data_IF_400624142360
#
_entry.id   IF_400624142360
#
_cell.length_a   1.000
_cell.length_b   1.000
_cell.length_c   1.000
_cell.angle_alpha   90.00
_cell.angle_beta   90.00
_cell.angle_gamma   90.00
#
_symmetry.space_group_name_H-M   'P 1'
#
loop_
_entity.id
_entity.type
_entity.pdbx_description
1 polymer ?
#
# COMPACT_ATOMS: atom_id res chain seq x y z
N UNK A 1 7.22 9.79 -2.12
CA UNK A 1 6.47 11.01 -2.34
C UNK A 1 6.67 12.53 -2.20
N UNK A 2 6.41 13.71 -2.21
CA UNK A 2 6.75 15.00 -2.03
C UNK A 2 6.14 15.63 -0.99
N UNK A 3 6.37 15.23 0.36
CA UNK A 3 6.11 16.00 2.05
C UNK A 3 5.87 17.84 1.50
N UNK A 4 5.64 18.34 0.61
CA UNK A 4 5.35 19.85 0.67
C UNK A 4 4.52 19.98 0.99
N UNK A 5 4.05 20.91 1.62
CA UNK A 5 2.71 21.41 2.91
C UNK A 5 1.77 22.05 1.39
N UNK A 6 2.05 22.67 0.58
CA UNK A 6 1.32 23.40 -0.36
C UNK A 6 0.48 22.13 -0.84
N UNK A 7 1.60 21.17 -1.61
CA UNK A 7 0.88 20.22 -2.23
C UNK A 7 -0.16 18.93 -1.84
N UNK A 8 0.36 19.13 -0.85
CA UNK A 8 -0.51 18.30 0.44
C UNK A 8 -1.80 19.01 0.51
N UNK A 9 -2.06 19.82 0.75
CA UNK A 9 -3.32 20.72 0.73
C UNK A 9 -4.00 20.62 -0.29
N UNK A 10 -3.40 20.84 -1.72
CA UNK A 10 -3.83 20.82 -2.66
C UNK A 10 -4.08 18.78 -2.87
N UNK A 11 -3.71 18.37 -2.70
CA UNK A 11 -4.09 17.06 -2.42
C UNK A 11 -5.42 16.77 -2.10
N UNK A 12 -5.12 17.59 -0.93
CA UNK A 12 -6.78 16.77 0.38
C UNK A 12 -7.77 17.68 -0.38
N UNK A 13 -7.83 18.95 -1.02
CA UNK A 13 -8.95 19.90 -1.77
C UNK A 13 -9.08 18.78 -2.85
N UNK A 14 -8.35 18.18 -3.74
CA UNK A 14 -9.12 16.97 -4.60
C UNK A 14 -9.64 15.40 -4.03
N UNK A 15 -9.98 15.72 -2.55
CA UNK A 15 -10.05 14.18 -2.25
C UNK A 15 -9.23 13.12 -2.09
N UNK A 16 -8.07 13.30 -2.18
CA UNK A 16 -7.31 12.75 -1.73
C UNK A 16 -6.82 11.92 -0.50
N UNK A 17 -6.25 10.57 -0.33
CA UNK A 17 -5.28 10.19 0.95
C UNK A 17 -4.20 10.08 1.28
N UNK A 18 -3.81 9.72 1.91
CA UNK A 18 -2.13 9.67 1.70
C UNK A 18 -1.84 8.21 2.17
N UNK A 19 -0.53 8.07 1.46
CA UNK A 19 -0.12 6.57 2.10
C UNK A 19 1.46 7.34 2.44
N UNK A 20 1.72 6.90 3.62
CA UNK A 20 2.67 8.20 4.33
C UNK A 20 3.62 6.37 4.63
N UNK A 21 5.04 6.77 4.02
CA UNK A 21 6.30 5.66 4.40
C UNK A 21 7.30 6.05 5.71
N UNK A 22 6.95 7.03 6.48
CA UNK A 22 7.16 7.35 7.70
C UNK A 22 6.15 7.80 8.25
N UNK A 23 6.45 8.11 9.76
CA UNK A 23 5.74 8.58 10.99
C UNK A 23 5.90 10.26 10.64
N UNK A 24 7.28 10.65 10.26
CA UNK A 24 7.22 11.76 9.54
C UNK A 24 6.55 12.67 8.77
N UNK A 25 6.47 11.97 7.90
CA UNK A 25 5.24 11.95 6.49
C UNK A 25 3.94 12.27 7.16
N UNK A 26 3.42 11.08 8.05
CA UNK A 26 1.98 10.79 8.23
C UNK A 26 1.95 12.72 9.38
N UNK A 27 3.25 13.05 9.90
CA UNK A 27 3.00 13.82 11.08
C UNK A 27 3.01 14.99 10.22
N UNK A 28 3.82 15.14 9.06
CA UNK A 28 3.54 16.49 7.93
C UNK A 28 1.97 16.26 7.37
N UNK A 29 0.93 15.34 6.74
CA UNK A 29 0.05 15.44 6.01
C UNK A 29 -0.99 15.77 7.46
N UNK A 30 -0.97 15.36 8.57
CA UNK A 30 -1.84 16.33 9.58
C UNK A 30 -1.36 17.80 9.23
N UNK A 31 -0.33 18.06 10.01
CA UNK A 31 0.25 19.83 9.86
C UNK A 31 -0.37 20.63 8.20
N UNK A 32 -0.69 19.31 6.88
CA UNK A 32 -1.09 20.14 6.12
C UNK A 32 -2.27 20.19 5.89
N UNK A 33 -3.16 19.30 7.02
CA UNK A 33 -4.58 19.55 7.37
C UNK A 33 -5.21 18.10 7.28
N UNK A 34 -5.04 17.08 6.92
CA UNK A 34 -5.20 15.64 6.61
C UNK A 34 -5.89 15.29 8.12
N UNK A 35 -7.23 14.79 8.08
CA UNK A 35 -7.12 13.66 9.23
C UNK A 35 -6.61 12.62 9.16
N UNK A 36 -6.33 12.31 10.33
CA UNK A 36 -5.26 10.69 10.60
C UNK A 36 -6.20 9.29 10.30
N UNK A 37 -7.32 9.17 9.96
CA UNK A 37 -7.92 8.26 8.90
C UNK A 37 -8.27 8.50 7.48
N UNK A 38 -7.71 9.64 6.84
CA UNK A 38 -7.42 9.69 5.82
C UNK A 38 -5.94 8.99 5.22
N UNK A 39 -4.95 8.81 6.93
CA UNK A 39 -3.85 8.69 6.38
C UNK A 39 -3.23 7.08 6.56
N UNK A 40 -2.76 6.42 5.52
CA UNK A 40 -1.99 5.13 5.84
C UNK A 40 -0.44 4.84 6.34
N UNK A 41 0.51 4.24 6.74
CA UNK A 41 1.58 4.00 7.15
C UNK A 41 2.23 2.82 6.69
N UNK A 42 2.73 2.84 5.59
CA UNK A 42 3.25 1.82 4.81
C UNK A 42 4.94 2.16 4.79
N UNK A 43 5.37 1.64 6.45
CA UNK A 43 6.97 1.79 6.22
C UNK A 43 7.87 0.53 6.55
N UNK A 44 9.14 0.74 6.32
CA UNK A 44 9.99 -0.09 6.68
C UNK A 44 10.33 -0.40 8.08
N UNK A 45 10.78 0.92 8.58
CA UNK A 45 10.93 1.07 10.03
C UNK A 45 9.56 0.86 11.11
N UNK A 46 9.35 -0.30 11.18
CA UNK A 46 8.14 0.29 12.02
C UNK A 46 8.20 0.85 13.17
N UNK A 47 7.80 2.35 13.64
CA UNK A 47 8.19 2.78 15.03
C UNK A 47 7.42 2.22 15.74
N UNK A 48 7.64 2.84 17.47
CA UNK A 48 7.48 1.93 18.71
C UNK A 48 7.40 3.13 19.49
N UNK A 49 7.18 4.61 19.00
CA UNK A 49 6.89 5.48 20.19
C UNK A 49 5.54 5.91 20.35
N UNK A 50 5.46 7.20 21.12
CA UNK A 50 4.37 7.71 21.43
C UNK A 50 3.53 8.30 20.17
N UNK A 51 3.81 8.45 19.03
CA UNK A 51 4.25 9.14 17.81
C UNK A 51 2.37 8.39 17.33
N UNK A 52 3.22 6.86 17.13
CA UNK A 52 2.15 5.85 16.07
C UNK A 52 1.15 5.69 16.73
N UNK A 53 1.25 5.59 18.28
CA UNK A 53 0.17 5.33 19.09
C UNK A 53 -1.00 6.47 19.37
N UNK A 54 -0.34 7.83 19.37
CA UNK A 54 -1.22 8.86 19.01
C UNK A 54 -2.27 9.08 17.72
N UNK A 55 -1.00 8.93 16.92
CA UNK A 55 -2.13 8.82 15.10
C UNK A 55 -3.03 7.80 14.94
N UNK A 56 -2.32 6.31 15.60
CA UNK A 56 -3.39 5.28 15.44
C UNK A 56 -4.58 5.19 16.27
N UNK A 57 -4.14 6.00 17.21
CA UNK A 57 -5.79 6.31 18.25
C UNK A 57 -6.55 7.70 17.19
N UNK A 58 -6.09 8.09 16.80
CA UNK A 58 -6.77 9.21 15.84
C UNK A 58 -7.59 8.68 14.27
N UNK A 59 -7.20 7.33 13.95
CA UNK A 59 -7.49 6.56 13.18
C UNK A 59 -6.66 6.73 12.00
N UNK A 60 -5.44 6.66 12.03
CA UNK A 60 -4.40 6.00 11.00
C UNK A 60 -4.53 5.11 10.72
N UNK A 61 -4.24 4.35 9.75
CA UNK A 61 -4.53 2.85 9.40
C UNK A 61 -2.61 2.09 9.11
N UNK A 62 -2.50 1.14 9.86
CA UNK A 62 -1.25 0.72 9.72
C UNK A 62 -1.22 -0.38 8.48
N UNK A 63 -0.07 -0.64 7.60
CA UNK A 63 0.32 -1.59 6.54
C UNK A 63 1.06 -2.59 6.98
N UNK A 64 1.38 -3.55 7.90
CA UNK A 64 2.17 -4.52 7.83
C UNK A 64 3.14 -4.57 6.19
N UNK A 65 4.58 -4.67 6.81
CA UNK A 65 5.08 -4.49 5.37
C UNK A 65 6.40 -6.01 5.57
N UNK A 66 6.39 -6.19 6.31
CA UNK A 66 6.75 -7.68 7.23
C UNK A 66 5.96 -9.02 8.07
N UNK A 67 5.65 -10.28 8.30
CA UNK A 67 5.51 -10.94 8.68
C UNK A 67 5.97 -10.07 10.96
N UNK A 68 7.17 -9.99 10.44
CA UNK A 68 7.74 -9.12 12.04
C UNK A 68 7.21 -7.85 12.47
N UNK A 69 6.48 -7.22 11.33
CA UNK A 69 5.87 -6.31 11.74
C UNK A 69 4.31 -6.70 11.78
N UNK A 70 3.86 -7.80 11.23
CA UNK A 70 2.67 -7.73 11.46
C UNK A 70 2.20 -8.56 13.19
N UNK A 71 3.32 -9.49 13.60
CA UNK A 71 3.30 -9.73 14.96
C UNK A 71 3.50 -8.33 15.67
N UNK A 72 4.39 -7.41 15.78
CA UNK A 72 4.24 -6.43 16.58
C UNK A 72 3.12 -5.26 16.41
N UNK A 73 2.33 -5.37 15.13
CA UNK A 73 0.92 -4.53 14.59
C UNK A 73 -0.15 -5.21 15.82
N UNK A 74 -0.49 -6.89 15.80
CA UNK A 74 -1.11 -8.03 16.93
C UNK A 74 -0.84 -7.69 18.10
N UNK A 75 0.71 -7.16 18.79
CA UNK A 75 1.07 -7.12 19.96
C UNK A 75 0.75 -5.48 20.34
N UNK A 76 0.89 -5.20 19.72
CA UNK A 76 0.71 -3.55 20.62
C UNK A 76 -0.68 -3.23 20.17
N UNK A 77 -1.51 -3.58 19.04
CA UNK A 77 -3.15 -3.24 18.93
C UNK A 77 -3.60 -4.69 18.50
N UNK A 78 -4.07 -5.36 19.64
CA UNK A 78 -4.95 -6.34 19.16
C UNK A 78 -6.20 -6.77 19.16
N UNK A 79 -7.22 -7.45 18.25
CA UNK A 79 -8.24 -7.29 17.76
C UNK A 79 -8.65 -5.66 17.43
N UNK A 80 -7.47 -5.54 16.27
CA UNK A 80 -7.22 -4.02 15.35
C UNK A 80 -7.28 -4.26 13.78
N UNK A 81 -7.84 -3.31 13.26
CA UNK A 81 -7.72 -3.69 11.39
C UNK A 81 -6.57 -3.37 11.46
N UNK A 82 -6.08 -4.05 10.59
CA UNK A 82 -4.57 -3.89 9.78
C UNK A 82 -4.82 -3.47 8.50
N UNK A 83 -4.03 -2.92 7.64
CA UNK A 83 -3.65 -3.68 6.36
C UNK A 83 -1.88 -4.40 6.03
N UNK A 84 -2.29 -4.77 5.18
CA UNK A 84 -1.16 -5.70 4.49
C UNK A 84 -0.64 -5.50 3.41
N UNK A 85 0.89 -5.27 3.55
CA UNK A 85 1.55 -4.79 1.87
C UNK A 85 2.07 -6.65 1.48
N UNK A 86 2.18 -6.64 0.65
CA UNK A 86 2.36 -8.29 -0.02
C UNK A 86 3.42 -7.81 -1.10
N UNK A 87 4.21 -8.43 -1.51
CA UNK A 87 5.44 -8.20 -2.45
C UNK A 87 4.34 -9.40 -3.52
N UNK A 88 3.45 -9.69 -4.71
CA UNK A 88 3.16 -10.14 -5.35
C UNK A 88 4.08 -11.17 -6.33
N UNK A 89 5.12 -11.21 -6.33
CA UNK A 89 6.29 -11.88 -6.85
C UNK A 89 6.57 -11.36 -8.09
N UNK A 90 5.69 -9.92 -8.60
CA UNK A 90 5.76 -9.53 -9.95
C UNK A 90 6.24 -8.12 -9.39
N UNK A 91 7.67 -7.46 -10.27
CA UNK A 91 8.15 -6.39 -10.04
C UNK A 91 8.00 -5.24 -11.39
N UNK A 92 8.37 -4.43 -11.65
CA UNK A 92 8.50 -3.51 -12.57
C UNK A 92 9.34 -2.42 -12.55
N UNK A 93 9.99 -1.90 -13.10
CA UNK A 93 11.01 -1.05 -13.36
C UNK A 93 12.43 -0.79 -14.23
N UNK A 94 12.80 0.02 -14.74
CA UNK A 94 13.67 -0.15 -15.57
C UNK A 94 15.52 -0.17 -15.05
N UNK A 95 15.74 -0.11 -13.35
CA UNK A 95 16.66 -0.68 -12.54
C UNK A 95 16.44 -2.08 -11.76
N UNK A 96 17.44 -2.60 -11.00
CA UNK A 96 16.52 -3.27 -10.11
C UNK A 96 16.51 -2.48 -8.72
N UNK A 97 17.00 -0.69 -8.87
CA UNK A 97 16.89 -0.32 -7.49
C UNK A 97 15.48 0.28 -7.74
N UNK A 98 14.77 0.48 -8.67
CA UNK A 98 13.56 1.22 -8.87
C UNK A 98 12.32 -0.29 -9.15
N UNK A 99 12.74 -1.74 -8.99
CA UNK A 99 11.95 -2.77 -8.79
C UNK A 99 11.99 -2.78 -7.18
N UNK A 100 10.67 -2.53 -6.97
CA UNK A 100 10.00 -2.89 -5.27
C UNK A 100 9.27 -4.19 -5.49
N UNK A 101 8.90 -4.98 -6.20
CA UNK A 101 8.59 -6.01 -6.29
C UNK A 101 9.41 -7.05 -6.51
N UNK A 102 8.51 -8.83 -6.68
CA UNK A 102 9.34 -9.71 -7.11
C UNK A 102 10.30 -10.44 -6.28
N UNK A 103 11.35 -11.28 -6.65
CA UNK A 103 12.06 -12.31 -5.74
C UNK A 103 12.91 -12.00 -5.16
N UNK A 104 13.39 -11.07 -5.51
CA UNK A 104 14.82 -9.92 -4.99
C UNK A 104 14.53 -9.05 -4.54
N UNK A 105 12.87 -8.55 -4.16
CA UNK A 105 12.94 -7.30 -3.45
C UNK A 105 12.55 -7.63 -1.79
N UNK A 106 12.74 -6.92 -0.99
CA UNK A 106 12.75 -7.11 0.16
C UNK A 106 11.74 -6.09 1.02
N UNK A 107 10.52 -5.68 0.06
CA UNK A 107 9.62 -5.43 -0.06
C UNK A 107 8.25 -5.82 0.04
N UNK A 108 7.62 -5.74 1.16
CA UNK A 108 6.16 -6.14 1.08
C UNK A 108 6.24 -7.82 1.62
N UNK A 109 5.36 -8.64 2.94
CA UNK A 109 5.75 -10.24 2.78
C UNK A 109 5.82 -11.03 1.40
N UNK A 110 5.81 -11.76 1.25
CA UNK A 110 6.03 -12.87 -0.06
C UNK A 110 4.73 -13.28 -0.14
N UNK A 111 4.00 -13.31 -1.13
CA UNK A 111 2.70 -13.75 -0.92
C UNK A 111 2.21 -15.35 -0.92
N UNK A 112 3.84 -16.54 -0.78
CA UNK A 112 3.57 -17.84 -0.56
C UNK A 112 3.58 -17.90 1.12
N UNK A 113 3.69 -17.05 1.76
CA UNK A 113 3.82 -16.63 3.33
C UNK A 113 2.80 -16.39 3.85
N UNK A 114 1.23 -16.69 2.93
CA UNK A 114 -0.17 -16.21 3.47
C UNK A 114 -0.63 -17.28 4.35
N UNK A 115 -0.26 -18.64 4.87
CA UNK A 115 -0.72 -19.78 5.73
C UNK A 115 0.30 -18.90 7.03
N UNK A 116 1.22 -18.37 7.48
CA UNK A 116 2.19 -17.80 8.27
C UNK A 116 1.04 -16.39 8.60
N UNK A 117 0.62 -15.48 7.66
CA UNK A 117 0.33 -14.70 7.95
C UNK A 117 -1.46 -14.63 8.67
N UNK A 118 -2.12 -15.51 7.97
CA UNK A 118 -3.39 -16.24 8.83
C UNK A 118 -3.14 -16.44 10.08
N UNK A 119 -2.21 -17.16 10.62
CA UNK A 119 -1.78 -17.56 11.83
C UNK A 119 -1.44 -16.19 12.89
N UNK A 120 -0.72 -15.69 12.51
CA UNK A 120 -0.37 -14.38 13.33
C UNK A 120 -1.92 -13.70 13.66
N UNK A 121 -2.87 -13.50 12.09
CA UNK A 121 -3.84 -12.38 12.11
C UNK A 121 -4.85 -13.01 13.18
N UNK A 122 -5.20 -14.55 12.82
CA UNK A 122 -5.98 -15.22 14.05
C UNK A 122 -5.18 -15.44 15.71
N UNK A 123 -4.05 -15.50 16.09
CA UNK A 123 -3.36 -15.62 16.82
C UNK A 123 -3.34 -14.03 17.85
N UNK A 124 -3.62 -12.89 16.99
CA UNK A 124 -3.98 -11.59 17.96
C UNK A 124 -5.20 -10.79 17.72
N UNK A 125 -6.16 -11.89 17.07
CA UNK A 125 -6.95 -11.36 16.40
C UNK A 125 -7.42 -10.19 15.46
N UNK A 126 -6.76 -9.97 14.84
CA UNK A 126 -6.53 -8.68 13.71
C UNK A 126 -7.84 -9.13 12.70
N UNK A 127 -8.21 -8.13 12.29
CA UNK A 127 -8.68 -7.78 11.35
C UNK A 127 -8.17 -7.41 9.95
N UNK A 128 -7.57 -8.19 8.94
CA UNK A 128 -7.28 -7.89 7.70
C UNK A 128 -8.41 -7.04 6.50
N UNK A 129 -8.84 -5.97 6.45
CA UNK A 129 -9.10 -4.57 5.79
C UNK A 129 -8.74 -4.48 4.69
N UNK A 130 -7.27 -4.53 4.69
CA UNK A 130 -6.55 -4.10 3.39
C UNK A 130 -5.22 -4.72 2.51
N UNK A 131 -5.62 -4.48 1.29
CA UNK A 131 -4.65 -5.51 0.77
C UNK A 131 -3.82 -4.52 0.13
N UNK A 132 -2.37 -4.38 0.28
CA UNK A 132 -1.85 -3.16 -0.90
C UNK A 132 -0.62 -4.00 -1.16
N UNK A 133 -0.52 -3.56 -2.79
CA UNK A 133 0.91 -4.12 -3.66
C UNK A 133 1.24 -3.23 -4.39
N UNK A 134 2.47 -3.31 -4.65
CA UNK A 134 3.13 -2.11 -4.89
C UNK A 134 4.66 -2.87 -5.94
N UNK A 135 4.52 -2.55 -7.29
CA UNK A 135 5.14 -3.43 -8.42
C UNK A 135 6.43 -2.61 -8.55
N UNK A 136 6.30 -1.15 -8.53
CA UNK A 136 7.52 -0.24 -8.49
C UNK A 136 7.19 0.57 -9.79
N UNK A 137 7.87 1.21 -10.49
CA UNK A 137 7.91 2.20 -11.52
C UNK A 137 7.48 1.55 -12.49
N UNK A 138 6.23 1.66 -13.88
CA UNK A 138 6.46 1.18 -14.95
C UNK A 138 5.56 2.27 -15.63
N UNK A 139 4.98 1.84 -16.92
CA UNK A 139 4.02 2.67 -18.05
C UNK A 139 3.76 1.52 -18.74
N UNK A 140 3.80 0.41 -18.78
CA UNK A 140 3.71 -1.27 -19.08
C UNK A 140 2.19 -1.49 -18.75
N UNK A 141 0.73 -1.45 -19.51
CA UNK A 141 -0.16 -1.84 -19.19
C UNK A 141 -0.55 -3.37 -18.53
N UNK A 142 0.13 -4.17 -19.68
CA UNK A 142 0.35 -5.78 -18.99
C UNK A 142 0.79 -5.60 -18.13
N UNK A 143 1.87 -5.38 -17.14
CA UNK A 143 2.01 -5.39 -15.96
C UNK A 143 1.14 -5.09 -14.75
N UNK A 144 0.47 -4.28 -14.86
CA UNK A 144 -0.51 -3.68 -14.32
C UNK A 144 -1.37 -4.34 -14.04
N UNK A 145 -2.27 -5.24 -15.18
CA UNK A 145 -2.99 -6.02 -15.46
C UNK A 145 -3.09 -7.40 -14.74
N UNK A 146 -1.40 -7.84 -14.50
CA UNK A 146 -0.99 -8.81 -13.95
C UNK A 146 -0.95 -8.82 -12.85
N UNK A 147 -0.40 -7.47 -12.52
CA UNK A 147 -0.78 -6.89 -10.84
C UNK A 147 -1.78 -7.32 -10.04
N UNK A 148 -3.01 -6.69 -10.76
CA UNK A 148 -4.07 -6.43 -10.43
C UNK A 148 -4.53 -7.89 -10.21
N UNK A 149 -4.62 -8.95 -11.27
CA UNK A 149 -4.76 -10.24 -10.87
C UNK A 149 -4.11 -11.25 -9.80
N UNK A 150 -3.15 -10.92 -9.08
CA UNK A 150 -2.61 -11.31 -8.34
C UNK A 150 -3.11 -11.16 -7.14
N UNK A 151 -2.82 -9.49 -6.73
CA UNK A 151 -3.60 -8.77 -5.71
C UNK A 151 -5.21 -9.01 -5.79
N UNK A 152 -5.42 -9.33 -6.58
CA UNK A 152 -7.31 -10.08 -6.36
C UNK A 152 -7.60 -11.29 -5.89
N UNK A 153 -6.15 -12.34 -6.19
CA UNK A 153 -6.06 -13.28 -5.77
C UNK A 153 -5.64 -13.32 -3.91
N UNK A 154 -4.95 -12.12 -3.50
CA UNK A 154 -4.55 -12.38 -2.16
C UNK A 154 -5.95 -11.69 -1.31
N UNK A 155 -6.48 -10.78 -2.25
CA UNK A 155 -8.41 -10.31 -1.48
C UNK A 155 -8.77 -12.13 -1.21
N UNK A 156 -8.93 -12.46 -2.20
CA UNK A 156 -10.05 -13.54 -1.46
C UNK A 156 -9.44 -14.72 -0.58
N UNK A 157 -8.37 -14.21 0.17
CA UNK A 157 -7.58 -14.97 1.02
C UNK A 157 -8.17 -14.20 2.63
N UNK A 158 -9.16 -12.95 2.50
CA UNK A 158 -9.38 -12.74 3.64
C UNK A 158 -10.82 -11.49 3.52
N UNK A 159 -11.61 -12.77 3.97
CA UNK A 159 -13.02 -11.98 4.49
C UNK A 159 -13.47 -10.90 4.66
N UNK A 160 -13.02 -9.77 5.29
CA UNK A 160 -13.47 -8.50 5.63
C UNK A 160 -12.12 -7.68 4.89
N UNK A 161 -11.71 -7.71 3.82
CA UNK A 161 -11.15 -7.09 2.70
C UNK A 161 -11.93 -6.09 2.01
N UNK A 162 -11.97 -4.77 2.45
CA UNK A 162 -13.06 -3.40 1.66
C UNK A 162 -11.94 -2.59 0.42
N UNK A 163 -10.44 -2.69 0.89
CA UNK A 163 -9.56 -1.96 0.43
C UNK A 163 -8.73 -2.29 -0.05
N UNK A 164 -8.24 -2.21 -1.40
CA UNK A 164 -7.21 -2.78 -2.64
C UNK A 164 -6.55 -2.01 -2.71
N UNK A 165 -5.25 -1.57 -2.54
CA UNK A 165 -4.42 -0.57 -2.93
C UNK A 165 -3.12 -0.87 -3.52
N UNK A 166 -3.24 -0.87 -5.24
CA UNK A 166 -2.09 -1.24 -6.04
C UNK A 166 -0.94 -0.49 -5.60
N UNK A 167 -0.44 0.59 -5.25
CA UNK A 167 0.38 1.66 -5.26
C UNK A 167 0.56 2.60 -6.40
N UNK A 168 1.34 2.68 -6.68
CA UNK A 168 1.63 4.03 -7.30
C UNK A 168 2.99 3.65 -8.52
N UNK A 169 3.93 4.42 -8.91
CA UNK A 169 5.01 4.37 -9.31
C UNK A 169 4.55 4.42 -11.30
N UNK A 170 3.50 5.32 -11.59
CA UNK A 170 3.61 5.63 -12.86
C UNK A 170 4.29 6.53 -13.30
N UNK A 171 4.89 6.38 -14.52
CA UNK A 171 5.78 7.29 -14.93
C UNK A 171 5.22 8.42 -15.83
N UNK A 172 6.48 9.76 -15.01
CA UNK A 172 5.75 10.81 -15.37
C UNK A 172 6.91 11.49 -16.57
N UNK A 173 6.61 11.35 -18.28
CA UNK A 173 7.99 12.64 -18.62
C UNK A 173 8.49 14.07 -17.46
N UNK A 174 9.35 13.77 -17.54
CA UNK A 174 10.54 15.05 -17.28
C UNK A 174 11.11 15.81 -18.16
N UNK A 175 11.44 15.36 -19.01
CA UNK A 175 12.24 15.67 -20.73
C UNK A 175 11.05 16.01 -21.08
N UNK A 176 11.55 16.65 -22.57
CA UNK A 176 10.76 16.54 -23.99
C UNK A 176 10.13 15.42 -24.62
N UNK A 177 11.13 14.48 -24.67
CA UNK A 177 11.24 13.55 -25.56
C UNK A 177 10.81 11.95 -24.55
N UNK A 178 10.97 12.26 -23.17
CA UNK A 178 10.09 11.27 -22.23
C UNK A 178 8.53 11.95 -22.57
N UNK A 179 7.90 10.00 -22.71
CA UNK A 179 6.43 9.88 -22.26
C UNK A 179 6.26 9.47 -21.30
N UNK A 180 4.79 10.30 -20.91
CA UNK A 180 3.95 10.07 -19.13
C UNK A 180 3.09 8.78 -20.06
N UNK A 181 2.98 8.43 -18.54
CA UNK A 181 1.87 7.03 -18.71
C UNK A 181 0.57 7.42 -18.98
N UNK A 182 -0.07 7.18 -19.84
CA UNK A 182 -1.40 6.70 -20.00
C UNK A 182 -2.28 6.43 -19.25
N UNK A 183 -2.73 7.29 -18.11
CA UNK A 183 -3.41 6.33 -16.93
C UNK A 183 -4.77 5.67 -17.47
N UNK A 184 -5.82 6.32 -18.40
CA UNK A 184 -6.52 5.88 -19.00
C UNK A 184 -6.28 4.12 -19.69
N UNK A 185 -4.84 4.16 -20.25
CA UNK A 185 -4.96 2.64 -21.20
C UNK A 185 -4.24 1.82 -20.06
N UNK A 186 -4.04 2.26 -18.41
CA UNK A 186 -3.42 1.22 -17.24
C UNK A 186 -4.93 0.91 -16.90
N UNK A 187 -5.83 2.13 -16.33
CA UNK A 187 -7.19 2.12 -15.87
C UNK A 187 -8.23 1.19 -16.35
N UNK A 188 -8.31 1.31 -17.91
CA UNK A 188 -9.81 0.55 -18.19
C UNK A 188 -9.59 -0.59 -18.13
N UNK A 189 -8.17 -1.85 -18.50
CA UNK A 189 -8.32 -3.02 -18.08
C UNK A 189 -7.96 -3.49 -16.42
N UNK A 190 -7.47 -2.52 -15.96
CA UNK A 190 -7.86 -2.87 -14.20
C UNK A 190 -9.17 -3.01 -13.37
N UNK A 191 -10.10 -1.98 -14.27
CA UNK A 191 -11.44 -1.65 -13.97
C UNK A 191 -11.89 -2.89 -14.19
N UNK A 192 -11.70 -3.51 -15.62
CA UNK A 192 -12.52 -4.70 -16.04
C UNK A 192 -12.40 -6.23 -15.35
N UNK A 193 -11.27 -5.86 -14.68
CA UNK A 193 -10.60 -6.97 -13.69
C UNK A 193 -11.03 -6.72 -12.08
N UNK A 194 -11.20 -5.96 -12.11
CA UNK A 194 -12.36 -5.54 -10.92
C UNK A 194 -14.02 -5.70 -10.74
N UNK A 195 -14.48 -5.95 -12.11
CA UNK A 195 -15.81 -6.19 -12.17
C UNK A 195 -15.76 -7.68 -12.39
N UNK A 196 -15.10 -7.76 -13.44
CA UNK A 196 -14.86 -9.41 -13.16
C UNK A 196 -15.03 -10.33 -11.39
N UNK A 197 -14.43 -9.73 -11.01
CA UNK A 197 -13.70 -10.42 -9.87
C UNK A 197 -14.45 -10.16 -8.50
N UNK A 198 -16.45 -9.06 -8.69
CA UNK A 198 -17.09 -8.39 -8.23
C UNK A 198 -18.52 -9.60 -8.77
N UNK A 199 -18.22 -9.94 -9.96
CA UNK A 199 -19.73 -10.95 -10.44
C UNK A 199 -19.20 -12.48 -10.05
#
# INVERSE_FOLDING_TARGET
>A
ACPNANILRLFKSMGLKIDASSIYEAERAVAAGFDASDISLSTQEFPTDDRLFSLVAKGMSVNACSLNQLERCGTLFPNAKVGLRFNPGLGSGGTQRTNVGGPASSFGIWFEDIDKVKKIVLGHGLEVFRIHTHIGSGSDPEVWVKAVGLSLNLVRSFDAVTVLNLGGGYKVGRMPDEETTDLQAIGAPMREAFERFQS
#
